data_IF_275901687965
#
_entry.id   IF_275901687965
#
_cell.length_a   1.000
_cell.length_b   1.000
_cell.length_c   1.000
_cell.angle_alpha   90.00
_cell.angle_beta   90.00
_cell.angle_gamma   90.00
#
_symmetry.space_group_name_H-M   'P 1'
#
loop_
_entity.id
_entity.type
_entity.pdbx_description
1 polymer ?
#
# COMPACT_ATOMS: atom_id res chain seq x y z
N UNK A 1 57.56 -0.61 -36.26
CA UNK A 1 56.97 0.03 -34.71
C UNK A 1 55.87 0.97 -35.40
N UNK A 2 55.46 1.62 -36.98
CA UNK A 2 54.34 2.31 -37.35
C UNK A 2 53.40 1.71 -37.29
N UNK A 3 53.26 0.34 -37.82
CA UNK A 3 52.32 -0.67 -38.18
C UNK A 3 51.55 -0.96 -37.06
N UNK A 4 52.22 -1.36 -35.82
CA UNK A 4 51.84 -1.83 -34.24
C UNK A 4 51.01 -0.63 -33.74
N UNK A 5 51.58 0.74 -34.15
CA UNK A 5 50.76 1.61 -33.57
C UNK A 5 49.62 1.61 -33.74
N UNK A 6 49.28 1.33 -35.23
CA UNK A 6 48.07 1.41 -36.31
C UNK A 6 47.03 0.35 -35.87
N UNK A 7 47.81 -0.69 -35.55
CA UNK A 7 46.89 -1.31 -35.19
C UNK A 7 46.13 -1.73 -33.86
N UNK A 8 46.93 -1.14 -32.59
CA UNK A 8 46.19 -0.94 -31.86
C UNK A 8 45.34 0.00 -31.70
N UNK A 9 45.47 1.02 -31.82
CA UNK A 9 44.40 2.29 -32.46
C UNK A 9 43.13 1.96 -32.84
N UNK A 10 43.25 0.79 -33.98
CA UNK A 10 42.22 0.50 -34.31
C UNK A 10 41.28 -0.38 -33.70
N UNK A 11 41.79 -1.13 -32.28
CA UNK A 11 40.79 -2.08 -31.25
C UNK A 11 40.55 -1.21 -30.12
N UNK A 12 41.05 0.05 -30.27
CA UNK A 12 40.81 0.09 -28.73
C UNK A 12 38.89 1.03 -28.97
N UNK A 13 38.55 0.44 -28.02
CA UNK A 13 36.51 1.03 -28.10
C UNK A 13 36.49 2.14 -27.19
N UNK A 14 35.75 2.87 -28.01
CA UNK A 14 35.56 3.96 -27.13
C UNK A 14 34.69 3.91 -25.92
N UNK A 15 34.99 5.32 -25.04
CA UNK A 15 34.06 4.90 -23.55
C UNK A 15 32.50 4.53 -23.96
N UNK A 16 32.12 4.54 -23.06
CA UNK A 16 30.74 4.03 -22.72
C UNK A 16 30.13 5.23 -22.42
N UNK A 17 28.61 5.79 -22.91
CA UNK A 17 27.93 7.14 -21.96
C UNK A 17 26.88 6.39 -21.46
N UNK A 18 27.21 6.03 -20.04
CA UNK A 18 26.21 5.99 -18.75
C UNK A 18 25.44 6.93 -18.42
N UNK A 19 23.93 6.58 -17.85
CA UNK A 19 23.24 7.16 -17.15
C UNK A 19 22.48 6.35 -15.81
N UNK A 20 22.81 7.03 -14.67
CA UNK A 20 21.80 6.11 -13.67
C UNK A 20 20.38 6.66 -13.11
N UNK A 21 19.27 6.08 -13.08
CA UNK A 21 18.01 5.64 -12.72
C UNK A 21 18.11 4.75 -11.87
N UNK A 22 16.69 4.61 -11.19
CA UNK A 22 16.14 3.78 -10.17
C UNK A 22 14.85 3.33 -10.50
N UNK A 23 14.55 1.58 -10.40
CA UNK A 23 13.27 1.20 -10.56
C UNK A 23 12.43 1.21 -9.26
N UNK A 24 11.19 1.95 -9.61
CA UNK A 24 10.40 2.24 -8.66
C UNK A 24 10.00 1.27 -7.78
N UNK A 25 9.65 0.15 -8.20
CA UNK A 25 8.73 -1.07 -7.48
C UNK A 25 10.10 -1.26 -6.38
N UNK A 26 11.38 -1.61 -6.61
CA UNK A 26 12.40 -2.51 -6.13
C UNK A 26 13.24 -0.96 -5.04
N UNK A 27 13.38 0.50 -5.51
CA UNK A 27 14.15 1.48 -5.15
C UNK A 27 15.55 0.99 -5.85
N UNK A 28 16.29 -0.27 -6.24
CA UNK A 28 17.22 -0.32 -6.87
C UNK A 28 18.07 0.65 -7.69
N UNK A 29 19.30 0.84 -8.32
CA UNK A 29 19.85 1.63 -9.36
C UNK A 29 19.87 0.91 -10.34
N UNK A 30 19.43 1.05 -11.37
CA UNK A 30 19.23 0.80 -13.14
C UNK A 30 20.26 1.52 -13.12
N UNK A 31 20.95 0.96 -14.56
CA UNK A 31 22.00 1.99 -15.33
C UNK A 31 21.93 1.91 -17.00
N UNK A 32 21.81 2.17 -17.70
CA UNK A 32 21.95 1.95 -18.94
C UNK A 32 22.69 3.25 -19.75
N UNK A 33 22.97 2.82 -21.19
CA UNK A 33 23.62 3.05 -22.00
C UNK A 33 23.93 3.04 -23.35
N UNK A 34 24.34 3.73 -24.21
CA UNK A 34 24.22 3.47 -25.72
C UNK A 34 24.80 2.37 -26.13
N UNK A 35 24.65 1.76 -27.17
CA UNK A 35 25.76 0.60 -28.12
C UNK A 35 27.23 1.34 -28.38
N UNK A 36 28.01 0.37 -27.69
CA UNK A 36 29.57 1.06 -28.50
C UNK A 36 30.03 -0.17 -29.62
N UNK A 37 30.07 0.53 -30.63
CA UNK A 37 30.60 -0.58 -31.79
C UNK A 37 31.69 -0.95 -31.45
N UNK A 38 31.61 -2.60 -31.80
CA UNK A 38 32.52 -3.47 -31.99
C UNK A 38 32.29 -4.26 -30.14
N UNK A 39 31.82 -3.94 -29.65
CA UNK A 39 31.56 -4.49 -28.10
C UNK A 39 30.98 -5.61 -28.56
N UNK A 40 30.74 -6.63 -27.87
CA UNK A 40 30.05 -7.64 -27.19
C UNK A 40 29.40 -7.89 -25.83
N UNK A 41 30.24 -7.17 -25.20
CA UNK A 41 29.29 -7.44 -23.62
C UNK A 41 30.15 -5.33 -22.77
N UNK A 42 29.66 -5.80 -21.04
CA UNK A 42 30.03 -4.50 -20.79
C UNK A 42 30.26 -5.13 -19.01
N UNK A 43 31.31 -4.51 -18.52
CA UNK A 43 31.40 -4.87 -17.34
C UNK A 43 31.45 -3.68 -16.56
N UNK A 44 30.40 -3.53 -15.51
CA UNK A 44 30.07 -2.39 -14.38
C UNK A 44 30.66 -2.84 -13.05
N UNK A 45 31.05 -1.97 -13.33
CA UNK A 45 31.98 -1.38 -11.92
C UNK A 45 31.05 -0.77 -10.69
N UNK A 46 31.39 -0.43 -9.28
CA UNK A 46 30.57 -0.02 -8.95
C UNK A 46 31.29 0.86 -7.62
N UNK A 47 31.41 1.44 -7.28
CA UNK A 47 31.90 2.47 -5.68
C UNK A 47 30.85 3.05 -4.69
N UNK A 48 31.70 3.05 -3.61
CA UNK A 48 31.00 3.66 -2.03
C UNK A 48 31.28 5.14 -2.29
N UNK A 49 32.20 5.73 -3.14
CA UNK A 49 32.36 7.04 -3.40
C UNK A 49 33.07 7.50 -4.48
N UNK A 50 33.12 8.37 -4.98
CA UNK A 50 33.00 8.83 -6.18
C UNK A 50 34.48 9.08 -6.58
N UNK A 51 35.38 8.96 -6.14
CA UNK A 51 36.96 8.61 -6.18
C UNK A 51 37.86 8.08 -5.61
N UNK A 52 36.68 6.80 -5.66
CA UNK A 52 37.15 5.93 -4.55
C UNK A 52 37.59 4.77 -5.69
N UNK A 53 37.99 3.29 -5.27
CA UNK A 53 38.05 1.97 -5.68
C UNK A 53 36.89 1.36 -6.22
N UNK A 54 36.79 1.03 -7.73
CA UNK A 54 35.66 0.32 -8.24
C UNK A 54 36.01 -0.80 -8.24
N UNK A 55 35.24 -2.06 -7.86
CA UNK A 55 34.84 -3.30 -8.02
C UNK A 55 34.21 -3.53 -9.20
N UNK A 56 34.40 -5.05 -9.98
CA UNK A 56 33.75 -5.31 -10.74
C UNK A 56 32.26 -5.94 -9.99
N UNK A 57 31.09 -4.88 -10.36
CA UNK A 57 30.09 -5.47 -10.24
C UNK A 57 29.27 -7.33 -11.14
N UNK A 58 29.53 -6.89 -12.02
CA UNK A 58 28.85 -7.94 -13.20
C UNK A 58 29.45 -7.42 -14.51
N UNK A 59 29.21 -8.60 -15.08
CA UNK A 59 29.17 -8.03 -16.70
C UNK A 59 27.79 -8.43 -17.46
N UNK A 60 27.93 -7.46 -19.04
CA UNK A 60 25.73 -7.89 -19.24
C UNK A 60 26.27 -7.94 -20.99
N UNK A 61 25.54 -8.65 -21.57
CA UNK A 61 25.72 -8.34 -23.34
C UNK A 61 24.76 -7.44 -23.57
N UNK A 62 23.48 -6.70 -22.95
CA UNK A 62 22.49 -5.83 -22.56
C UNK A 62 23.59 -4.24 -22.60
N UNK A 63 22.15 -3.56 -22.96
CA UNK A 63 22.70 -1.70 -22.99
C UNK A 63 22.22 -1.43 -21.76
N UNK A 64 21.99 -2.26 -20.17
CA UNK A 64 21.28 -1.84 -19.22
C UNK A 64 22.14 -3.23 -17.90
N UNK A 65 21.88 -2.45 -16.76
CA UNK A 65 22.51 -3.53 -15.38
C UNK A 65 21.58 -3.06 -14.37
N UNK A 66 21.18 -3.52 -13.44
CA UNK A 66 20.65 -3.32 -12.26
C UNK A 66 21.75 -3.74 -10.91
N UNK A 67 22.04 -2.78 -10.18
CA UNK A 67 21.86 -3.26 -9.14
C UNK A 67 21.81 -3.84 -7.42
N UNK A 68 21.01 -5.32 -7.88
CA UNK A 68 20.47 -5.74 -7.33
C UNK A 68 21.07 -5.53 -5.65
N UNK A 69 21.90 -5.50 -5.98
CA UNK A 69 22.95 -5.50 -4.34
C UNK A 69 22.98 -4.55 -3.62
N UNK A 70 22.60 -3.34 -4.14
CA UNK A 70 22.87 -1.86 -3.44
C UNK A 70 21.60 -1.93 -1.99
N UNK A 71 22.02 -1.66 -1.54
CA UNK A 71 21.48 -1.27 -0.12
C UNK A 71 20.36 0.16 0.48
N UNK A 72 19.27 -0.32 0.65
CA UNK A 72 18.32 1.49 0.36
C UNK A 72 19.00 2.03 1.38
N UNK A 73 19.25 3.73 1.30
CA UNK A 73 19.43 4.81 1.69
C UNK A 73 20.74 5.12 1.28
N UNK A 74 21.53 4.39 0.52
CA UNK A 74 22.90 4.63 0.36
C UNK A 74 22.89 5.43 -1.48
N UNK A 75 24.21 5.65 -1.77
CA UNK A 75 24.05 6.32 -2.87
C UNK A 75 25.64 5.19 -3.32
N UNK A 76 25.54 5.37 -4.22
CA UNK A 76 26.82 4.68 -5.22
C UNK A 76 26.97 5.19 -6.57
N UNK A 77 28.37 4.95 -6.65
CA UNK A 77 29.16 5.25 -8.02
C UNK A 77 29.37 4.16 -9.10
N UNK A 78 28.91 4.23 -9.73
CA UNK A 78 29.28 3.18 -11.07
C UNK A 78 30.14 3.95 -12.81
N UNK A 79 30.76 2.87 -13.10
CA UNK A 79 31.69 2.86 -14.15
C UNK A 79 31.79 1.84 -14.69
N UNK A 80 31.42 1.85 -16.59
CA UNK A 80 31.10 1.05 -17.20
C UNK A 80 32.27 1.15 -18.53
N UNK A 81 32.90 -0.13 -18.64
CA UNK A 81 33.26 -0.67 -20.10
C UNK A 81 33.27 -1.73 -20.40
N UNK A 82 33.17 -1.15 -22.23
CA UNK A 82 32.84 -2.18 -23.36
C UNK A 82 34.15 -3.11 -23.67
N UNK A 83 33.47 -4.12 -23.77
CA UNK A 83 34.55 -5.38 -23.94
C UNK A 83 33.85 -5.65 -25.62
N UNK A 84 34.79 -6.03 -26.57
CA UNK A 84 35.12 -6.72 -27.93
C UNK A 84 34.88 -8.44 -27.44
N UNK A 85 35.04 -8.58 -28.72
CA UNK A 85 34.92 -10.62 -29.10
C UNK A 85 36.38 -10.89 -28.63
N UNK A 86 37.56 -10.16 -28.70
CA UNK A 86 38.94 -10.56 -28.39
C UNK A 86 39.25 -10.66 -26.65
N UNK A 87 38.36 -9.64 -26.03
CA UNK A 87 38.76 -9.33 -25.29
C UNK A 87 38.74 -8.12 -24.78
N UNK A 88 39.52 -7.46 -25.35
CA UNK A 88 39.86 -6.09 -25.58
C UNK A 88 38.83 -5.22 -24.65
N UNK A 89 39.29 -4.26 -23.72
CA UNK A 89 37.98 -3.19 -22.90
C UNK A 89 38.26 -1.64 -23.31
N UNK A 90 37.37 -1.21 -23.22
CA UNK A 90 37.57 0.56 -23.53
C UNK A 90 38.26 0.67 -21.84
N UNK A 91 38.51 2.22 -22.16
CA UNK A 91 38.82 3.01 -20.79
C UNK A 91 37.13 3.12 -20.22
N UNK A 92 37.33 3.60 -19.04
CA UNK A 92 36.28 3.59 -17.74
C UNK A 92 34.99 4.83 -18.84
N UNK A 93 33.77 4.84 -18.75
CA UNK A 93 32.95 5.84 -18.34
C UNK A 93 33.11 6.82 -17.76
N UNK A 94 32.68 8.01 -17.59
CA UNK A 94 32.40 8.81 -16.74
C UNK A 94 31.88 8.08 -15.77
N UNK A 95 32.20 8.66 -14.31
CA UNK A 95 31.51 8.30 -13.03
C UNK A 95 29.86 8.74 -13.16
N UNK A 96 29.04 7.58 -12.57
CA UNK A 96 27.65 8.11 -12.54
C UNK A 96 27.30 7.57 -11.06
N UNK A 97 26.11 8.54 -10.39
CA UNK A 97 25.93 8.20 -9.45
C UNK A 97 24.49 7.80 -9.18
N UNK A 98 24.49 6.66 -8.48
CA UNK A 98 23.03 6.39 -8.76
C UNK A 98 22.52 5.68 -6.76
N UNK A 99 21.57 6.47 -6.57
CA UNK A 99 21.07 6.27 -5.53
C UNK A 99 19.84 5.02 -5.12
N UNK A 100 20.18 4.19 -3.94
CA UNK A 100 19.17 3.38 -3.60
C UNK A 100 17.99 3.86 -3.35
N UNK A 101 16.95 3.81 -3.36
CA UNK A 101 15.95 4.72 -2.77
C UNK A 101 15.04 3.06 -1.77
N UNK A 102 14.48 3.51 -1.25
CA UNK A 102 12.87 3.14 -0.22
C UNK A 102 12.48 2.13 -1.40
N UNK A 103 11.81 1.02 -1.65
CA UNK A 103 11.12 0.37 -2.50
C UNK A 103 9.58 1.20 -2.65
N UNK A 104 8.96 0.68 -3.21
CA UNK A 104 7.28 1.51 -3.80
C UNK A 104 6.74 1.04 -2.63
N UNK A 105 6.62 0.94 -1.31
CA UNK A 105 5.31 0.50 -0.66
C UNK A 105 3.78 -0.57 -1.56
N UNK A 106 3.39 -1.47 -1.08
CA UNK A 106 2.54 -2.20 -1.90
C UNK A 106 0.83 -1.99 -0.84
N UNK A 107 0.43 -1.20 -1.02
CA UNK A 107 -0.60 -0.80 -0.17
C UNK A 107 -2.10 -1.85 -0.53
N UNK A 108 -2.77 -2.21 0.43
CA UNK A 108 -4.03 -2.93 0.46
C UNK A 108 -5.40 -1.91 1.34
N UNK A 109 -6.14 -1.81 1.04
CA UNK A 109 -7.44 -1.11 1.53
C UNK A 109 -7.93 -2.09 1.93
N UNK A 110 -8.64 -1.43 3.59
CA UNK A 110 -9.76 -2.52 3.77
C UNK A 110 -10.38 -1.33 4.77
N UNK A 111 -11.35 -1.97 5.92
CA UNK A 111 -11.67 -1.14 7.08
C UNK A 111 -11.98 -1.82 8.35
N UNK A 112 -12.10 -0.95 9.36
CA UNK A 112 -12.21 -1.35 10.27
C UNK A 112 -13.85 -2.07 10.75
N UNK A 113 -14.10 -3.24 11.11
CA UNK A 113 -15.81 -3.56 11.12
C UNK A 113 -16.48 -3.24 12.53
N UNK A 114 -15.52 -2.59 13.41
CA UNK A 114 -16.20 -2.31 14.76
C UNK A 114 -16.58 -0.60 14.96
N UNK A 115 -15.88 0.09 13.57
CA UNK A 115 -15.92 1.55 14.31
C UNK A 115 -16.23 2.25 11.86
N UNK A 116 -16.17 0.96 11.13
CA UNK A 116 -16.27 1.37 9.97
C UNK A 116 -14.97 2.10 9.17
N UNK A 117 -14.51 2.97 9.90
CA UNK A 117 -13.02 3.70 9.35
C UNK A 117 -12.67 2.59 8.45
N UNK A 118 -11.71 3.52 7.80
CA UNK A 118 -10.51 2.93 6.84
C UNK A 118 -9.54 2.49 7.17
N UNK A 119 -8.80 1.18 6.56
CA UNK A 119 -7.67 0.86 7.40
C UNK A 119 -6.73 0.83 6.15
N UNK A 120 -5.84 0.71 6.12
CA UNK A 120 -5.35 0.61 5.31
C UNK A 120 -3.20 0.03 5.46
N UNK A 121 -3.10 -1.18 5.29
CA UNK A 121 -1.90 -2.12 5.48
C UNK A 121 -1.23 -1.89 4.14
N UNK A 122 -0.01 -2.08 4.72
CA UNK A 122 1.17 -2.63 3.49
C UNK A 122 2.47 -3.42 4.34
N UNK A 123 3.07 -3.90 3.40
CA UNK A 123 4.02 -4.39 3.47
C UNK A 123 5.72 -4.02 4.20
N UNK A 124 6.38 -4.21 4.77
CA UNK A 124 7.87 -3.90 5.51
C UNK A 124 8.40 -3.42 4.31
N UNK A 125 8.73 -2.39 4.17
CA UNK A 125 9.84 -1.87 2.97
C UNK A 125 11.51 -1.65 3.58
N UNK A 126 11.61 -2.40 3.64
CA UNK A 126 13.63 -2.17 3.47
C UNK A 126 14.27 -0.88 3.40
N UNK A 127 15.14 -0.69 4.53
CA UNK A 127 15.62 0.43 4.96
C UNK A 127 14.61 2.03 5.08
N UNK A 128 13.54 1.74 5.55
CA UNK A 128 12.43 2.54 5.65
C UNK A 128 12.38 3.02 7.28
N UNK A 129 12.06 3.86 7.76
CA UNK A 129 12.26 4.66 8.83
C UNK A 129 10.84 4.36 9.73
N UNK A 130 9.90 4.98 8.91
CA UNK A 130 8.42 5.04 9.08
C UNK A 130 7.89 5.55 7.63
N UNK A 131 6.51 5.51 7.29
CA UNK A 131 5.47 6.07 6.12
C UNK A 131 4.58 7.33 6.32
N UNK A 132 4.43 8.09 5.45
CA UNK A 132 4.12 8.83 5.29
C UNK A 132 2.81 8.80 4.07
N UNK A 133 1.46 8.80 5.01
CA UNK A 133 0.25 8.36 4.83
C UNK A 133 -0.29 9.42 3.83
N UNK A 134 -1.10 9.67 2.63
CA UNK A 134 -1.45 10.83 2.31
C UNK A 134 -3.21 10.19 1.78
N UNK A 135 -4.09 11.33 1.48
CA UNK A 135 -4.94 10.87 1.30
C UNK A 135 -5.91 12.42 0.41
N UNK A 136 -7.06 11.82 -0.22
CA UNK A 136 -8.04 12.84 -1.15
C UNK A 136 -8.67 12.42 -1.37
N UNK A 137 -9.62 13.33 -1.23
CA UNK A 137 -11.54 12.84 -2.25
C UNK A 137 -11.69 12.74 -2.69
N UNK A 138 -10.77 12.81 -3.66
CA UNK A 138 -11.17 12.03 -5.71
C UNK A 138 -9.65 11.66 -6.17
N UNK A 139 -9.77 10.52 -6.89
CA UNK A 139 -8.63 9.54 -7.06
C UNK A 139 -7.57 10.36 -7.86
N UNK A 140 -8.24 11.26 -8.68
CA UNK A 140 -6.94 12.08 -9.26
C UNK A 140 -6.76 13.91 -8.77
N UNK A 141 -7.30 13.89 -7.73
CA UNK A 141 -7.13 15.09 -7.08
C UNK A 141 -5.74 15.53 -5.91
N UNK A 142 -5.76 16.53 -5.09
CA UNK A 142 -4.64 17.02 -4.28
C UNK A 142 -4.57 16.11 -2.75
N UNK A 143 -3.45 15.34 -2.80
CA UNK A 143 -3.35 14.26 -1.94
C UNK A 143 -2.67 15.39 -0.36
N UNK A 144 -3.28 15.65 0.29
CA UNK A 144 -3.12 15.92 1.70
C UNK A 144 -2.09 14.56 2.55
N UNK A 145 -1.47 15.44 3.17
CA UNK A 145 -0.93 14.20 4.57
C UNK A 145 -1.46 14.09 5.67
N UNK A 146 -2.22 12.88 5.51
CA UNK A 146 -2.88 12.46 6.78
C UNK A 146 -2.34 12.43 8.29
N UNK A 147 -1.35 11.53 7.96
CA UNK A 147 -0.09 11.23 8.95
C UNK A 147 1.19 10.50 8.56
N UNK A 148 1.62 10.18 9.58
CA UNK A 148 2.81 9.47 9.81
C UNK A 148 3.10 7.94 11.14
N UNK A 149 3.61 6.84 10.59
CA UNK A 149 3.90 6.30 11.26
C UNK A 149 4.64 5.16 11.18
N UNK A 150 5.50 4.96 11.88
CA UNK A 150 6.88 3.42 12.03
C UNK A 150 5.47 2.01 12.10
N UNK A 151 3.80 2.04 11.98
CA UNK A 151 3.92 0.75 12.16
C UNK A 151 2.87 0.21 10.33
N UNK A 152 3.31 -0.88 9.92
CA UNK A 152 2.61 -1.09 8.67
C UNK A 152 1.35 -0.89 8.22
N UNK A 153 0.44 0.12 8.98
CA UNK A 153 -0.76 0.18 9.05
C UNK A 153 -1.23 1.98 9.45
N UNK A 154 -2.56 1.95 8.71
CA UNK A 154 -2.57 3.47 9.45
C UNK A 154 -4.31 2.78 9.12
N UNK A 155 -5.16 3.66 10.36
CA UNK A 155 -6.64 4.01 10.56
C UNK A 155 -6.68 5.27 10.58
N UNK A 156 -7.71 5.93 9.31
CA UNK A 156 -8.15 7.49 8.95
C UNK A 156 -9.23 7.53 9.94
N UNK A 157 -9.11 7.97 11.27
CA UNK A 157 -9.99 8.09 12.10
C UNK A 157 -10.91 9.68 11.70
N UNK A 158 -9.91 10.21 10.90
CA UNK A 158 -11.09 11.71 10.39
C UNK A 158 -11.98 11.08 9.65
N UNK A 159 -12.06 9.89 8.47
CA UNK A 159 -12.60 9.63 7.78
C UNK A 159 -14.27 10.13 7.95
N UNK A 160 -15.21 10.32 7.06
CA UNK A 160 -16.44 10.40 7.46
C UNK A 160 -17.43 9.20 6.37
N UNK A 161 -18.16 8.83 7.46
CA UNK A 161 -19.27 7.48 7.00
C UNK A 161 -20.15 7.79 5.84
N UNK A 162 -20.00 6.94 5.15
CA UNK A 162 -20.80 7.28 3.50
C UNK A 162 -19.55 7.53 1.98
N UNK A 163 -18.25 7.92 2.77
CA UNK A 163 -17.49 8.82 1.67
C UNK A 163 -16.85 7.78 1.29
N UNK A 164 -15.85 7.34 0.25
CA UNK A 164 -15.03 6.70 -0.38
C UNK A 164 -14.08 8.08 -0.33
N UNK A 165 -12.59 7.97 0.33
CA UNK A 165 -11.39 8.17 -0.10
C UNK A 165 -10.05 7.28 -0.45
N UNK A 166 -9.15 7.92 -1.10
CA UNK A 166 -7.93 7.52 -2.09
C UNK A 166 -6.94 7.85 -1.37
N UNK A 167 -6.25 7.14 -1.50
CA UNK A 167 -5.07 6.64 -0.38
C UNK A 167 -3.92 6.71 -0.96
N UNK A 168 -2.36 6.82 -0.80
CA UNK A 168 -0.98 6.65 -1.28
C UNK A 168 -0.28 6.78 0.30
N UNK A 169 1.03 6.12 0.03
CA UNK A 169 1.86 5.39 1.02
C UNK A 169 3.29 5.92 0.52
N UNK A 170 3.96 6.80 1.21
CA UNK A 170 5.66 6.56 0.73
C UNK A 170 6.10 6.35 2.04
N UNK A 171 7.15 5.35 1.49
CA UNK A 171 8.17 4.68 2.96
C UNK A 171 9.58 5.82 2.77
N UNK A 172 9.42 6.40 4.17
CA UNK A 172 10.71 7.24 4.57
C UNK A 172 12.06 6.40 4.89
N UNK A 173 12.85 6.76 4.03
CA UNK A 173 14.38 6.48 3.88
C UNK A 173 15.08 6.71 5.49
N UNK A 174 15.70 5.73 6.67
CA UNK A 174 16.06 5.69 7.41
C UNK A 174 17.61 6.79 7.24
N UNK A 175 18.16 6.89 5.87
CA UNK A 175 19.15 7.18 5.97
C UNK A 175 19.24 8.62 5.25
N UNK A 176 18.65 8.71 4.74
CA UNK A 176 18.67 10.26 3.96
C UNK A 176 17.12 10.31 2.90
N UNK A 177 16.44 11.48 3.17
CA UNK A 177 15.13 12.36 2.82
C UNK A 177 15.27 12.24 1.06
N UNK A 178 16.49 12.11 0.32
CA UNK A 178 16.57 11.90 -1.27
C UNK A 178 16.02 10.38 -1.54
N UNK A 179 16.81 9.17 -0.40
CA UNK A 179 16.30 7.92 -0.81
C UNK A 179 14.94 7.86 -0.12
N UNK A 180 13.97 8.12 0.02
CA UNK A 180 12.85 7.73 -0.29
C UNK A 180 11.92 7.08 -1.00
N UNK A 181 10.88 6.46 -0.77
CA UNK A 181 10.23 5.98 -2.04
C UNK A 181 9.59 6.87 -2.65
N UNK A 182 9.01 6.16 -4.09
CA UNK A 182 8.02 7.06 -4.71
C UNK A 182 6.54 6.71 -3.99
N UNK A 183 5.75 7.02 -4.44
CA UNK A 183 4.22 6.62 -3.96
C UNK A 183 3.98 5.65 -4.25
N UNK A 184 3.33 4.74 -3.06
CA UNK A 184 2.57 3.50 -3.86
C UNK A 184 1.22 3.74 -4.65
N UNK A 185 0.80 2.82 -5.89
CA UNK A 185 -0.14 3.18 -6.31
C UNK A 185 -1.38 3.25 -5.58
N UNK A 186 -2.44 4.45 -5.90
CA UNK A 186 -3.80 4.79 -5.18
C UNK A 186 -4.26 3.86 -5.16
N UNK A 187 -5.00 3.49 -3.69
CA UNK A 187 -5.87 2.80 -3.54
C UNK A 187 -6.95 2.97 -2.86
N UNK A 188 -8.60 2.87 -3.48
CA UNK A 188 -9.77 3.68 -2.72
C UNK A 188 -10.04 2.67 -1.11
N UNK A 189 -10.79 3.34 -0.10
CA UNK A 189 -11.18 2.87 0.89
C UNK A 189 -12.48 3.59 0.69
N UNK A 190 -13.43 3.10 1.63
CA UNK A 190 -15.23 3.46 1.90
C UNK A 190 -14.88 3.44 3.17
N UNK A 191 -15.15 4.75 3.88
CA UNK A 191 -15.69 4.52 5.88
C UNK A 191 -16.84 4.03 5.72
N UNK A 192 -17.17 3.04 6.29
CA UNK A 192 -18.62 2.66 7.01
C UNK A 192 -19.25 3.05 7.94
N UNK A 193 -20.63 2.87 8.17
CA UNK A 193 -20.94 2.91 9.36
C UNK A 193 -20.24 1.63 10.75
N UNK A 194 -20.09 2.62 11.51
CA UNK A 194 -19.83 1.51 12.53
C UNK A 194 -20.79 0.45 12.64
N UNK A 195 -20.41 -1.06 13.24
CA UNK A 195 -21.34 -1.77 13.38
C UNK A 195 -22.09 -1.12 14.65
N UNK A 196 -22.93 -1.65 14.63
CA UNK A 196 -24.16 -0.98 15.93
C UNK A 196 -23.94 -2.40 17.00
N UNK A 197 -23.69 -1.74 18.32
CA UNK A 197 -23.49 -2.81 19.70
C UNK A 197 -25.04 -3.11 20.00
N UNK A 198 -25.53 -3.61 19.99
CA UNK A 198 -26.84 -4.10 20.56
C UNK A 198 -27.17 -4.44 21.90
N UNK A 199 -27.81 -4.25 22.46
CA UNK A 199 -28.77 -4.44 24.03
C UNK A 199 -30.00 -5.55 23.68
N UNK A 200 -30.38 -6.78 24.45
CA UNK A 200 -31.83 -6.93 24.68
C UNK A 200 -32.10 -6.66 26.07
N UNK A 201 -33.59 -6.62 26.60
CA UNK A 201 -34.10 -7.11 27.52
C UNK A 201 -35.65 -7.55 26.95
N UNK A 202 -36.47 -7.96 27.85
CA UNK A 202 -38.02 -7.96 28.15
C UNK A 202 -38.47 -7.27 28.65
N UNK A 203 -39.26 -6.51 27.71
CA UNK A 203 -40.21 -5.32 28.87
C UNK A 203 -41.34 -5.91 29.58
N UNK A 204 -41.74 -5.61 30.24
CA UNK A 204 -43.15 -5.69 31.32
C UNK A 204 -43.97 -6.89 30.84
N UNK A 205 -44.24 -6.43 29.31
CA UNK A 205 -44.98 -7.30 28.87
C UNK A 205 -44.59 -9.01 28.22
N UNK A 206 -43.05 -8.71 28.84
CA UNK A 206 -42.74 -10.58 28.11
C UNK A 206 -41.67 -10.01 26.63
N UNK A 207 -41.75 -8.80 25.98
CA UNK A 207 -41.76 -9.07 24.68
C UNK A 207 -39.96 -8.16 24.78
N UNK A 208 -39.38 -9.24 23.54
CA UNK A 208 -37.60 -8.91 23.06
C UNK A 208 -38.03 -6.85 23.06
N UNK A 209 -37.40 -6.91 23.41
CA UNK A 209 -36.64 -5.25 23.52
C UNK A 209 -35.26 -4.95 23.16
N UNK A 210 -34.98 -4.50 21.84
CA UNK A 210 -33.45 -4.10 21.67
C UNK A 210 -33.72 -2.79 21.67
N UNK A 211 -32.05 -2.28 21.50
CA UNK A 211 -31.39 -0.89 22.12
C UNK A 211 -30.20 -1.07 21.76
N UNK A 212 -29.89 0.57 21.07
CA UNK A 212 -28.21 0.70 20.29
C UNK A 212 -28.38 1.76 20.56
N UNK A 213 -26.56 2.36 20.86
CA UNK A 213 -26.23 3.76 20.56
C UNK A 213 -26.54 4.19 19.00
N UNK A 214 -26.87 5.45 18.95
CA UNK A 214 -26.84 6.13 17.70
C UNK A 214 -25.11 5.95 16.80
N UNK A 215 -25.38 5.30 15.29
CA UNK A 215 -24.35 5.06 14.33
C UNK A 215 -24.38 6.54 13.64
N UNK A 216 -22.90 7.04 13.60
CA UNK A 216 -22.91 8.14 13.17
C UNK A 216 -23.11 7.81 11.42
N UNK A 217 -23.57 8.67 10.57
CA UNK A 217 -23.37 8.05 9.21
C UNK A 217 -25.04 7.41 8.37
N UNK A 218 -25.59 6.90 9.63
CA UNK A 218 -26.20 6.36 9.43
C UNK A 218 -27.98 6.90 9.31
N UNK A 219 -29.24 6.89 8.50
CA UNK A 219 -29.90 7.14 8.23
C UNK A 219 -31.06 6.37 8.96
N UNK A 220 -30.92 5.08 9.06
CA UNK A 220 -32.16 4.14 9.59
C UNK A 220 -31.02 2.86 9.93
N UNK A 221 -32.07 1.84 10.28
CA UNK A 221 -31.64 1.02 11.29
C UNK A 221 -31.84 -0.55 10.58
N UNK A 222 -32.02 -1.63 10.05
CA UNK A 222 -32.59 -3.09 9.91
C UNK A 222 -32.37 -3.81 10.66
N UNK A 223 -33.70 -4.32 11.05
CA UNK A 223 -33.48 -5.43 12.13
C UNK A 223 -33.85 -6.87 11.51
N UNK A 224 -33.28 -7.87 12.00
CA UNK A 224 -33.24 -8.99 11.40
C UNK A 224 -33.45 -10.25 12.03
N UNK A 225 -34.11 -10.93 12.42
CA UNK A 225 -34.72 -11.88 13.72
C UNK A 225 -34.54 -13.63 13.33
N UNK A 226 -34.12 -14.27 13.89
CA UNK A 226 -34.37 -16.06 13.08
C UNK A 226 -34.62 -16.67 14.23
N UNK A 227 -34.86 -18.02 14.69
CA UNK A 227 -35.34 -18.77 15.98
C UNK A 227 -34.22 -19.55 16.56
N UNK A 228 -33.30 -19.47 15.34
CA UNK A 228 -31.87 -20.17 15.57
C UNK A 228 -30.86 -19.52 15.70
N UNK A 229 -29.50 -19.53 16.35
CA UNK A 229 -28.48 -19.12 16.09
C UNK A 229 -27.96 -18.54 14.75
N UNK A 230 -27.51 -20.22 14.05
CA UNK A 230 -27.11 -20.49 13.09
C UNK A 230 -28.36 -20.44 11.88
N UNK A 231 -29.33 -20.01 11.77
CA UNK A 231 -30.57 -19.87 11.40
C UNK A 231 -30.42 -18.66 9.88
N UNK A 232 -31.51 -18.93 9.21
CA UNK A 232 -31.77 -17.92 8.19
C UNK A 232 -32.74 -16.00 8.73
N UNK A 233 -31.79 -15.38 9.01
CA UNK A 233 -32.28 -14.19 9.88
C UNK A 233 -32.83 -13.43 8.55
N UNK A 234 -34.32 -13.29 8.52
CA UNK A 234 -35.22 -12.58 7.85
C UNK A 234 -35.22 -11.08 8.57
N UNK A 235 -35.29 -9.56 7.57
CA UNK A 235 -35.87 -8.52 7.57
C UNK A 235 -36.92 -8.66 8.40
N UNK A 236 -37.04 -8.14 9.74
CA UNK A 236 -38.31 -7.65 10.13
C UNK A 236 -38.99 -6.15 10.14
N UNK A 237 -37.83 -5.43 10.22
CA UNK A 237 -38.20 -3.91 10.41
C UNK A 237 -36.94 -3.17 9.72
N UNK A 238 -37.48 -1.54 9.89
CA UNK A 238 -36.79 -0.86 9.04
C UNK A 238 -37.20 -0.21 10.28
N UNK A 239 -36.18 1.33 11.17
CA UNK A 239 -36.53 1.90 11.56
C UNK A 239 -35.62 3.57 11.98
N UNK A 240 -36.04 4.56 12.24
CA UNK A 240 -34.92 5.28 12.17
C UNK A 240 -34.80 5.82 14.14
N UNK A 241 -35.00 4.85 14.70
CA UNK A 241 -35.01 4.75 16.03
C UNK A 241 -33.96 4.12 16.64
N UNK A 242 -33.37 4.19 17.65
CA UNK A 242 -32.23 3.18 18.02
C UNK A 242 -32.97 2.44 19.31
N UNK A 243 -34.13 1.81 19.04
CA UNK A 243 -34.62 1.02 19.76
C UNK A 243 -35.87 0.14 19.14
N UNK A 244 -36.08 -1.00 18.89
CA UNK A 244 -37.33 -1.63 18.57
C UNK A 244 -37.83 -3.18 19.60
N UNK A 245 -39.20 -3.29 19.67
CA UNK A 245 -39.72 -3.95 20.24
C UNK A 245 -40.25 -4.76 19.33
N UNK A 246 -40.16 -6.14 19.30
CA UNK A 246 -41.06 -6.75 18.90
C UNK A 246 -42.05 -7.52 19.55
N UNK A 247 -42.99 -6.45 19.34
CA UNK A 247 -44.63 -7.31 20.24
C UNK A 247 -45.65 -8.28 19.06
N UNK A 248 -45.07 -9.21 17.80
CA UNK A 248 -45.19 -10.62 17.72
C UNK A 248 -44.52 -11.68 18.38
N UNK A 249 -43.62 -11.47 19.08
CA UNK A 249 -42.51 -12.86 19.64
C UNK A 249 -44.13 -13.48 20.41
N UNK A 250 -44.00 -14.99 20.14
CA UNK A 250 -44.51 -15.84 21.15
C UNK A 250 -43.50 -16.09 22.48
N UNK A 251 -44.40 -16.45 23.61
CA UNK A 251 -44.21 -16.41 24.64
C UNK A 251 -43.19 -18.14 24.95
N UNK A 252 -42.75 -18.45 25.24
CA UNK A 252 -42.04 -19.19 25.19
C UNK A 252 -40.82 -19.54 23.89
N UNK A 253 -41.07 -18.50 23.25
CA UNK A 253 -40.20 -19.09 22.10
C UNK A 253 -38.49 -18.04 21.88
N UNK A 254 -37.53 -18.65 22.08
CA UNK A 254 -36.16 -17.85 21.90
C UNK A 254 -35.97 -17.03 20.83
N UNK A 255 -35.76 -16.07 20.21
CA UNK A 255 -35.42 -15.35 19.11
C UNK A 255 -33.96 -15.11 19.42
N UNK A 256 -33.51 -14.81 17.93
CA UNK A 256 -32.29 -14.24 17.66
C UNK A 256 -32.32 -13.05 16.52
N UNK A 257 -31.47 -12.04 17.29
CA UNK A 257 -31.28 -10.78 16.82
C UNK A 257 -30.07 -10.32 15.98
N UNK A 258 -30.25 -9.47 14.90
CA UNK A 258 -28.91 -8.93 14.42
C UNK A 258 -29.60 -7.29 13.89
N UNK A 259 -28.63 -6.29 13.69
CA UNK A 259 -29.35 -4.88 13.55
C UNK A 259 -28.27 -4.61 12.73
N UNK A 260 -28.68 -3.37 11.48
CA UNK A 260 -27.87 -3.23 10.55
C UNK A 260 -28.00 -1.87 10.44
N UNK A 261 -26.98 -1.04 10.50
CA UNK A 261 -26.80 0.12 10.30
C UNK A 261 -26.99 1.23 9.01
N UNK A 262 -27.75 1.41 8.47
CA UNK A 262 -27.80 1.88 6.70
C UNK A 262 -27.04 3.48 6.34
N UNK A 263 -26.48 3.60 5.88
CA UNK A 263 -25.58 4.72 5.42
C UNK A 263 -26.50 5.77 4.64
N UNK A 264 -26.56 6.75 5.23
CA UNK A 264 -27.38 8.47 4.59
C UNK A 264 -26.74 8.28 3.38
N UNK A 265 -25.92 7.83 2.82
CA UNK A 265 -24.74 8.39 1.33
C UNK A 265 -24.98 7.19 0.44
N UNK A 266 -24.57 5.77 0.77
CA UNK A 266 -24.91 4.93 -0.47
C UNK A 266 -24.75 3.82 0.68
N UNK A 267 -25.54 2.79 -0.54
CA UNK A 267 -25.59 1.44 0.31
C UNK A 267 -24.58 0.48 0.60
N UNK A 268 -23.49 0.69 -0.31
CA UNK A 268 -22.17 -0.03 -0.22
C UNK A 268 -21.44 0.64 0.95
N UNK A 269 -21.78 1.54 1.89
CA UNK A 269 -21.01 2.27 3.13
C UNK A 269 -21.83 1.87 3.94
N UNK A 270 -23.08 0.70 4.19
CA UNK A 270 -23.62 0.45 5.14
C UNK A 270 -22.56 -0.49 6.36
N UNK A 271 -23.00 -0.60 7.71
CA UNK A 271 -22.36 -0.76 8.52
C UNK A 271 -22.34 -2.87 8.59
N UNK A 272 -21.68 -3.59 8.86
CA UNK A 272 -21.73 -4.86 9.17
C UNK A 272 -22.91 -4.86 10.27
N UNK A 273 -23.32 -6.20 10.57
CA UNK A 273 -24.54 -6.51 11.31
C UNK A 273 -23.97 -6.65 12.73
N UNK A 274 -24.12 -6.37 13.72
CA UNK A 274 -23.99 -6.42 15.27
C UNK A 274 -23.61 -7.68 15.55
N UNK A 275 -23.01 -8.01 16.58
CA UNK A 275 -23.34 -9.50 17.06
C UNK A 275 -24.59 -9.71 17.50
N UNK A 276 -24.89 -10.97 17.22
CA UNK A 276 -25.96 -11.86 17.42
C UNK A 276 -26.63 -11.99 19.15
N UNK A 277 -27.68 -11.15 19.21
CA UNK A 277 -28.23 -11.04 20.51
C UNK A 277 -29.34 -12.18 20.95
N UNK A 278 -29.67 -12.87 21.76
CA UNK A 278 -30.71 -13.38 22.08
C UNK A 278 -31.77 -13.50 23.32
N UNK A 279 -32.76 -13.36 23.04
CA UNK A 279 -33.89 -13.96 24.79
C UNK A 279 -34.38 -14.41 24.40
N UNK A 280 -35.35 -15.12 25.05
CA UNK A 280 -36.45 -16.27 25.48
C UNK A 280 -38.11 -14.71 25.52
N UNK A 281 -38.76 -15.05 24.82
CA UNK A 281 -40.13 -14.47 25.38
C UNK A 281 -40.84 -14.85 26.18
N UNK A 282 -41.76 -13.75 27.12
CA UNK A 282 -41.70 -14.36 28.44
C UNK A 282 -43.96 -13.57 28.44
#
# INVERSE_FOLDING_TARGET
TQAKMHYNYKNALPPVTAKAEYIASTGKPYLKWTPVEGAVKYEVYRSGTKNGTYTLLGTTANLKYTDSKANAGYIYYYKVKAVNAVGAKSVYSAAVAGTCHCARPVVTPDYLVSTGKPYIKWTAVAGASKYEVYRSGTKNGTYTLLGTTANLNYTDNKANAGYTYYYKVKAVSKVKSTANSYYSTVVAATCHCAKPVVKIATTSAGNPRLTWNAVTGASQYEIYRATSQSGTYTKMFTTTRTSYTNTSAKAGTTYYYKVKAVSKVKSTANSAFSTVVSIRAR
#
